data_IF_258731871400
#
_entry.id   IF_258731871400
#
_cell.length_a   1.000
_cell.length_b   1.000
_cell.length_c   1.000
_cell.angle_alpha   90.00
_cell.angle_beta   90.00
_cell.angle_gamma   90.00
#
_symmetry.space_group_name_H-M   'P 1'
#
loop_
_entity.id
_entity.type
_entity.pdbx_description
1 polymer ?
#
# COMPACT_ATOMS: atom_id res chain seq x y z
N UNK A 1 53.83 57.08 -74.81
CA UNK A 1 52.28 56.56 -74.63
C UNK A 1 52.31 55.61 -73.56
N UNK A 2 51.86 55.59 -72.44
CA UNK A 2 51.05 54.70 -72.06
C UNK A 2 50.23 53.78 -72.30
N UNK A 3 50.18 52.14 -71.96
CA UNK A 3 48.70 51.69 -71.98
C UNK A 3 48.60 50.05 -70.95
N UNK A 4 48.36 50.45 -69.62
CA UNK A 4 47.99 49.85 -68.68
C UNK A 4 47.87 48.59 -68.36
N UNK A 5 48.53 47.79 -68.41
CA UNK A 5 48.71 45.74 -67.88
C UNK A 5 47.11 46.18 -66.72
N UNK A 6 45.99 45.84 -67.05
CA UNK A 6 45.22 45.00 -66.21
C UNK A 6 45.44 44.35 -65.24
N UNK A 7 45.96 44.09 -64.00
CA UNK A 7 46.19 42.80 -63.44
C UNK A 7 44.93 42.59 -63.26
N UNK A 8 44.83 40.97 -63.21
CA UNK A 8 43.29 40.16 -62.89
C UNK A 8 42.70 40.32 -61.17
N UNK A 9 41.72 40.68 -60.80
CA UNK A 9 41.48 40.86 -59.43
C UNK A 9 40.95 39.46 -59.16
N UNK A 10 41.88 38.67 -58.19
CA UNK A 10 41.58 37.66 -57.41
C UNK A 10 40.27 37.79 -56.78
N UNK A 11 39.55 37.51 -56.82
CA UNK A 11 38.11 37.64 -56.38
C UNK A 11 38.42 36.53 -55.02
N UNK A 12 38.30 36.82 -53.78
CA UNK A 12 38.59 36.59 -52.76
C UNK A 12 36.53 35.52 -52.70
N UNK A 13 37.39 34.11 -52.53
CA UNK A 13 36.11 33.22 -52.21
C UNK A 13 36.34 32.49 -51.62
N UNK A 14 37.46 32.53 -50.63
CA UNK A 14 37.70 31.77 -49.52
C UNK A 14 37.38 31.78 -48.20
N UNK A 15 36.81 32.71 -47.86
CA UNK A 15 35.86 33.20 -46.70
C UNK A 15 34.55 32.67 -46.42
N UNK A 16 33.98 32.06 -47.20
CA UNK A 16 32.93 31.64 -47.37
C UNK A 16 32.49 29.79 -46.43
N UNK A 17 33.61 28.83 -47.13
CA UNK A 17 33.54 27.15 -46.80
C UNK A 17 33.98 27.73 -45.32
N UNK A 18 34.30 28.34 -44.64
CA UNK A 18 34.69 28.57 -42.85
C UNK A 18 32.78 28.33 -42.51
N UNK A 19 32.65 29.22 -43.22
CA UNK A 19 31.69 29.42 -42.43
C UNK A 19 29.92 28.72 -42.58
N UNK A 20 30.35 27.70 -44.10
CA UNK A 20 29.54 26.89 -44.04
C UNK A 20 29.79 25.72 -42.98
N UNK A 21 31.14 25.33 -43.19
CA UNK A 21 31.40 24.25 -42.58
C UNK A 21 31.15 24.16 -40.74
N UNK A 22 31.47 25.71 -39.98
CA UNK A 22 30.59 25.74 -38.97
C UNK A 22 29.14 25.68 -38.67
N UNK A 23 28.26 26.13 -39.98
CA UNK A 23 27.02 26.31 -39.70
C UNK A 23 26.91 24.92 -39.83
N UNK A 24 27.01 23.89 -40.55
CA UNK A 24 26.82 22.16 -40.49
C UNK A 24 27.35 21.70 -39.12
N UNK A 25 28.55 22.36 -38.59
CA UNK A 25 29.00 21.69 -37.30
C UNK A 25 27.94 21.90 -36.09
N UNK A 26 27.40 23.52 -36.12
CA UNK A 26 26.57 23.87 -35.12
C UNK A 26 25.22 23.23 -35.10
N UNK A 27 24.84 23.07 -36.19
CA UNK A 27 23.48 22.34 -36.59
C UNK A 27 23.08 20.93 -36.08
N UNK A 28 24.26 20.31 -36.69
CA UNK A 28 24.70 19.13 -36.08
C UNK A 28 25.18 18.46 -34.78
N UNK A 29 25.97 19.55 -33.89
CA UNK A 29 25.75 19.54 -32.32
C UNK A 29 24.54 19.90 -32.31
N UNK A 30 23.76 20.91 -32.39
CA UNK A 30 22.32 20.84 -31.88
C UNK A 30 21.29 19.79 -31.61
N UNK A 31 21.35 19.11 -33.05
CA UNK A 31 20.40 18.15 -33.82
C UNK A 31 21.24 16.82 -32.44
N UNK A 32 22.44 16.55 -32.42
CA UNK A 32 22.77 15.73 -31.25
C UNK A 32 22.54 15.62 -29.99
N UNK A 33 22.17 17.07 -29.41
CA UNK A 33 22.66 17.33 -28.01
C UNK A 33 20.45 17.22 -27.86
N UNK A 34 19.45 17.64 -28.89
CA UNK A 34 18.27 17.42 -28.79
C UNK A 34 17.70 15.68 -28.64
N UNK A 35 18.73 14.91 -29.92
CA UNK A 35 18.13 13.46 -30.09
C UNK A 35 18.61 13.28 -28.43
N UNK A 36 20.34 13.37 -27.97
CA UNK A 36 20.55 13.30 -26.76
C UNK A 36 19.55 12.87 -25.61
N UNK A 37 19.46 14.47 -25.37
CA UNK A 37 17.88 14.92 -24.32
C UNK A 37 16.95 14.09 -24.52
N UNK A 38 16.23 14.38 -25.66
CA UNK A 38 14.94 13.73 -25.73
C UNK A 38 14.85 11.81 -25.26
N UNK A 39 16.29 11.07 -26.37
CA UNK A 39 16.36 9.95 -25.35
C UNK A 39 16.72 9.29 -24.44
N UNK A 40 17.40 9.98 -23.65
CA UNK A 40 18.01 10.27 -22.12
C UNK A 40 16.00 10.35 -21.28
N UNK A 41 15.23 11.24 -21.58
CA UNK A 41 14.26 11.21 -21.18
C UNK A 41 13.40 10.46 -21.26
N UNK A 42 13.44 9.56 -23.03
CA UNK A 42 12.20 8.85 -22.94
C UNK A 42 12.65 7.16 -22.17
N UNK A 43 14.31 7.10 -22.03
CA UNK A 43 14.78 5.88 -21.18
C UNK A 43 13.89 6.04 -20.12
N UNK A 44 14.08 7.28 -19.12
CA UNK A 44 13.71 7.27 -18.02
C UNK A 44 12.42 6.75 -17.75
N UNK A 45 11.52 7.54 -18.50
CA UNK A 45 9.83 7.24 -18.42
C UNK A 45 9.70 6.32 -18.58
N UNK A 46 10.73 5.15 -20.10
CA UNK A 46 10.06 4.40 -19.85
C UNK A 46 10.68 3.12 -18.78
N UNK A 47 11.51 3.34 -18.44
CA UNK A 47 12.28 2.61 -16.68
C UNK A 47 11.17 2.42 -15.87
N UNK A 48 10.55 3.84 -15.69
CA UNK A 48 9.36 4.23 -14.41
C UNK A 48 8.25 3.49 -14.89
N UNK A 49 7.95 3.57 -15.75
CA UNK A 49 6.45 2.72 -16.14
C UNK A 49 6.94 0.84 -16.20
N UNK A 50 8.23 0.49 -16.74
CA UNK A 50 8.38 -0.63 -16.36
C UNK A 50 8.36 -0.88 -14.90
N UNK A 51 8.90 -0.53 -14.08
CA UNK A 51 9.12 -0.03 -12.53
C UNK A 51 7.97 -0.52 -11.82
N UNK A 52 7.14 0.66 -11.89
CA UNK A 52 5.75 0.60 -12.00
C UNK A 52 5.04 -0.82 -11.87
N UNK A 53 4.91 -1.42 -13.27
CA UNK A 53 4.25 -2.47 -13.51
C UNK A 53 4.25 -3.71 -12.94
N UNK A 54 6.09 -3.55 -12.64
CA UNK A 54 6.86 -4.92 -12.07
C UNK A 54 6.21 -4.96 -10.46
N UNK A 55 6.45 -3.79 -9.91
CA UNK A 55 6.38 -3.33 -8.31
C UNK A 55 4.51 -3.86 -8.70
N UNK A 56 3.16 -3.73 -9.54
CA UNK A 56 2.16 -3.77 -9.51
C UNK A 56 2.15 -5.67 -9.39
N UNK A 57 2.53 -6.05 -10.58
CA UNK A 57 2.80 -7.90 -10.49
C UNK A 57 3.21 -8.48 -9.77
N UNK A 58 4.51 -7.55 -8.57
CA UNK A 58 4.99 -8.78 -7.55
C UNK A 58 4.15 -8.41 -6.47
N UNK A 59 2.53 -7.24 -6.20
CA UNK A 59 2.58 -7.03 -5.04
C UNK A 59 1.23 -8.25 -5.54
N UNK A 60 0.52 -8.18 -7.00
CA UNK A 60 -0.63 -9.40 -7.33
C UNK A 60 -0.23 -10.43 -6.71
N UNK A 61 1.34 -11.12 -7.12
CA UNK A 61 1.94 -12.68 -6.70
C UNK A 61 2.05 -12.42 -5.40
N UNK A 62 2.33 -12.00 -4.75
CA UNK A 62 2.45 -11.98 -3.32
C UNK A 62 0.92 -12.27 -2.64
N UNK A 63 -0.03 -11.98 -3.20
CA UNK A 63 -1.74 -11.87 -2.74
C UNK A 63 -1.86 -13.12 -3.46
N UNK A 64 -1.48 -13.38 -4.67
CA UNK A 64 -2.02 -15.39 -4.76
C UNK A 64 -1.19 -16.25 -3.71
N UNK A 65 0.29 -15.73 -3.56
CA UNK A 65 1.20 -16.41 -2.78
C UNK A 65 0.47 -16.29 -1.36
N UNK A 66 -0.11 -15.84 -0.79
CA UNK A 66 -1.30 -15.76 0.47
C UNK A 66 -2.22 -16.52 0.41
N UNK A 67 -3.41 -16.33 -0.88
CA UNK A 67 -4.21 -17.27 -1.18
C UNK A 67 -3.68 -18.83 -1.28
N UNK A 68 -2.80 -19.03 -2.14
CA UNK A 68 -1.95 -20.13 -2.48
C UNK A 68 -1.67 -20.86 -0.76
N UNK A 69 -1.04 -20.11 0.19
CA UNK A 69 -0.83 -20.73 1.55
C UNK A 69 -1.86 -20.85 2.71
N UNK A 70 -2.96 -20.06 2.30
CA UNK A 70 -3.87 -20.13 3.12
C UNK A 70 -4.83 -21.60 2.36
N UNK A 71 -4.79 -21.94 0.99
CA UNK A 71 -5.21 -23.48 0.86
C UNK A 71 -4.60 -24.60 1.42
N UNK A 72 -3.43 -24.20 1.92
CA UNK A 72 -2.56 -25.60 2.16
C UNK A 72 -3.03 -25.57 4.04
N UNK A 73 -4.05 -24.91 4.74
CA UNK A 73 -3.80 -25.49 5.98
C UNK A 73 -4.64 -26.83 5.63
N UNK A 74 -4.00 -27.42 7.13
CA UNK A 74 -4.71 -28.91 7.68
C UNK A 74 -5.85 -28.89 7.97
N UNK A 75 -6.19 -30.39 7.91
CA UNK A 75 -7.77 -30.67 8.39
C UNK A 75 -7.16 -30.78 10.16
N UNK A 76 -8.42 -30.44 10.64
CA UNK A 76 -9.47 -29.60 11.03
C UNK A 76 -9.57 -28.66 10.14
N UNK A 77 -10.05 -27.87 9.70
CA UNK A 77 -10.57 -26.00 9.46
C UNK A 77 -10.13 -25.20 10.61
N UNK A 78 -9.35 -25.53 11.28
CA UNK A 78 -9.57 -24.23 12.54
C UNK A 78 -8.21 -23.26 12.08
N UNK A 79 -8.70 -21.66 12.05
CA UNK A 79 -7.28 -20.67 11.69
C UNK A 79 -6.83 -20.63 13.16
N UNK A 80 -5.52 -20.74 13.19
CA UNK A 80 -4.59 -20.38 13.97
C UNK A 80 -3.30 -19.41 13.78
N UNK A 81 -2.60 -18.74 14.80
CA UNK A 81 -1.56 -17.80 14.88
C UNK A 81 -0.37 -19.11 14.18
N UNK A 82 -0.55 -20.18 14.58
CA UNK A 82 0.76 -21.31 14.48
C UNK A 82 0.88 -22.00 12.98
N UNK A 83 -0.16 -21.28 12.18
CA UNK A 83 -0.26 -22.31 10.62
C UNK A 83 0.40 -21.39 9.70
N UNK A 84 0.32 -22.33 8.58
CA UNK A 84 2.18 -21.82 7.66
C UNK A 84 1.88 -20.58 6.89
N UNK A 85 0.23 -20.35 6.89
CA UNK A 85 -0.25 -18.54 6.60
C UNK A 85 0.18 -17.64 7.24
N UNK A 86 -0.43 -17.51 8.74
CA UNK A 86 0.13 -16.81 9.50
C UNK A 86 1.03 -15.99 9.96
N UNK A 87 2.64 -16.74 9.68
CA UNK A 87 3.93 -16.39 9.98
C UNK A 87 4.46 -17.35 9.12
N UNK A 88 5.49 -17.48 8.22
CA UNK A 88 6.05 -18.26 7.22
C UNK A 88 7.24 -17.19 6.22
N UNK A 89 8.36 -16.80 6.90
CA UNK A 89 9.65 -16.13 6.55
C UNK A 89 9.80 -16.65 4.95
N UNK A 90 9.95 -17.67 4.94
CA UNK A 90 10.14 -18.79 3.73
C UNK A 90 9.09 -18.70 2.52
N UNK A 91 8.21 -18.65 2.74
CA UNK A 91 6.80 -18.22 2.04
C UNK A 91 7.49 -16.64 1.24
N UNK A 92 6.76 -16.00 2.35
CA UNK A 92 6.64 -14.36 2.19
C UNK A 92 7.44 -13.54 2.54
N UNK A 93 8.96 -13.55 3.01
CA UNK A 93 10.14 -12.85 2.78
C UNK A 93 11.10 -13.17 1.68
N UNK A 94 11.12 -11.88 0.95
CA UNK A 94 11.81 -11.10 -0.16
C UNK A 94 12.13 -13.10 -1.33
N UNK A 95 10.57 -13.12 -1.61
CA UNK A 95 10.16 -14.26 -2.77
C UNK A 95 10.54 -13.39 -3.68
N UNK A 96 11.61 -14.01 -4.86
CA UNK A 96 12.42 -13.70 -5.75
C UNK A 96 11.01 -14.20 -6.66
N UNK A 97 10.98 -12.95 -8.00
CA UNK A 97 9.57 -13.34 -8.76
C UNK A 97 10.32 -12.65 -10.09
N UNK A 98 10.67 -13.39 -11.38
CA UNK A 98 10.96 -12.10 -12.33
C UNK A 98 12.77 -11.38 -11.92
N UNK A 99 12.28 -10.03 -12.46
CA UNK A 99 13.29 -9.01 -12.41
C UNK A 99 13.22 -8.33 -10.98
N UNK A 100 12.39 -8.90 -9.88
CA UNK A 100 12.52 -8.48 -8.57
C UNK A 100 11.94 -9.43 -7.47
N UNK A 101 11.55 -9.11 -6.27
CA UNK A 101 11.23 -10.04 -4.79
C UNK A 101 9.46 -9.23 -4.75
N UNK A 102 9.07 -10.03 -3.84
CA UNK A 102 7.82 -9.42 -3.18
C UNK A 102 7.94 -10.11 -1.64
N UNK A 103 7.33 -9.26 -0.66
CA UNK A 103 7.28 -9.79 0.60
C UNK A 103 5.78 -9.31 1.23
N UNK A 104 5.19 -10.18 1.92
CA UNK A 104 3.90 -10.25 2.74
C UNK A 104 4.30 -10.18 3.85
N UNK A 105 4.10 -9.31 4.85
CA UNK A 105 4.20 -8.53 6.20
C UNK A 105 3.25 -8.09 6.37
N UNK A 106 2.83 -8.04 7.87
CA UNK A 106 2.52 -6.43 9.04
C UNK A 106 3.04 -6.76 10.38
N UNK A 107 3.00 -5.59 11.07
CA UNK A 107 3.51 -5.30 12.24
C UNK A 107 2.60 -5.63 13.44
N UNK A 108 2.78 -6.06 14.59
CA UNK A 108 2.60 -6.24 15.71
C UNK A 108 2.08 -5.44 16.29
N UNK A 109 0.92 -5.04 16.99
CA UNK A 109 0.57 -3.78 17.33
C UNK A 109 1.74 -3.27 18.75
N UNK A 110 2.05 -2.25 18.97
CA UNK A 110 2.40 -2.08 19.93
C UNK A 110 4.58 -2.39 19.95
N UNK A 111 4.45 -3.35 18.40
CA UNK A 111 5.99 -3.10 18.40
C UNK A 111 6.57 -2.68 17.02
N UNK A 112 7.72 -2.00 17.51
CA UNK A 112 8.42 -1.19 16.41
C UNK A 112 9.09 -1.76 15.40
N UNK A 113 8.91 -1.96 13.95
CA UNK A 113 9.95 -2.82 13.47
C UNK A 113 11.23 -2.58 13.41
N UNK A 114 12.56 -3.87 13.63
CA UNK A 114 11.92 -5.03 12.64
C UNK A 114 11.28 -6.32 14.20
N UNK A 115 11.44 -5.58 15.25
CA UNK A 115 10.74 -6.57 16.21
C UNK A 115 9.93 -7.27 16.30
N UNK A 116 8.57 -6.71 16.01
CA UNK A 116 7.63 -7.05 15.53
C UNK A 116 6.71 -7.19 14.04
N UNK A 117 7.58 -7.57 13.29
CA UNK A 117 7.00 -7.93 11.89
C UNK A 117 6.75 -9.36 12.00
N UNK A 118 6.06 -9.34 11.05
CA UNK A 118 5.37 -10.97 11.03
C UNK A 118 5.12 -11.19 9.50
N UNK A 119 5.71 -12.57 8.95
CA UNK A 119 5.31 -12.70 7.65
C UNK A 119 5.04 -13.44 7.51
N UNK A 120 3.42 -12.82 6.98
CA UNK A 120 2.07 -13.92 6.90
C UNK A 120 0.90 -12.31 6.25
N UNK A 121 -0.23 -13.41 6.52
CA UNK A 121 -1.24 -12.92 6.27
C UNK A 121 -1.98 -12.63 7.95
N UNK A 122 -3.23 -11.67 8.49
CA UNK A 122 -3.94 -10.87 8.99
C UNK A 122 -5.80 -11.43 8.45
N UNK A 123 -5.77 -12.51 9.60
CA UNK A 123 -7.11 -12.85 9.80
C UNK A 123 -7.87 -11.64 10.58
N UNK A 124 -8.79 -11.02 9.51
CA UNK A 124 -9.75 -10.28 9.48
C UNK A 124 -10.60 -10.45 11.19
N UNK A 125 -10.82 -11.74 11.49
CA UNK A 125 -11.98 -12.14 12.45
C UNK A 125 -11.10 -11.93 13.42
N UNK A 126 -9.95 -12.03 13.80
CA UNK A 126 -9.40 -11.37 15.22
C UNK A 126 -9.60 -10.29 15.49
N UNK A 127 -10.36 -9.58 15.15
CA UNK A 127 -11.00 -8.19 15.07
C UNK A 127 -12.28 -8.33 15.71
N UNK A 128 -12.36 -6.94 16.38
CA UNK A 128 -14.06 -6.53 16.65
C UNK A 128 -14.76 -5.94 15.52
N UNK A 129 -15.74 -6.18 14.93
CA UNK A 129 -16.78 -5.57 14.14
C UNK A 129 -17.55 -4.37 14.36
N UNK A 130 -17.25 -3.34 13.86
CA UNK A 130 -18.14 -2.11 13.92
C UNK A 130 -19.21 -2.10 13.58
N UNK A 131 -19.54 -3.17 12.30
CA UNK A 131 -20.93 -3.01 12.19
C UNK A 131 -22.10 -3.82 13.37
N UNK A 132 -21.55 -5.01 13.62
CA UNK A 132 -22.27 -5.74 14.37
C UNK A 132 -21.98 -5.84 16.09
N UNK A 133 -20.93 -4.95 16.96
CA UNK A 133 -20.53 -4.97 17.97
C UNK A 133 -21.21 -4.37 19.30
N UNK A 134 -21.40 -5.02 20.03
CA UNK A 134 -22.95 -4.48 20.80
C UNK A 134 -21.97 -3.14 21.83
N UNK A 135 -22.99 -2.06 22.25
CA UNK A 135 -22.13 -0.90 22.65
C UNK A 135 -21.24 -1.07 24.05
N UNK A 136 -21.79 -2.47 24.52
CA UNK A 136 -21.36 -3.02 25.64
C UNK A 136 -19.28 -3.26 25.98
N UNK A 137 -19.34 -3.66 24.20
CA UNK A 137 -17.88 -3.86 23.76
C UNK A 137 -17.02 -2.63 23.42
N UNK A 138 -18.23 -1.95 22.11
CA UNK A 138 -17.38 -0.92 21.83
C UNK A 138 -16.72 0.37 23.00
N UNK A 139 -17.86 0.56 24.14
CA UNK A 139 -17.49 1.16 25.49
C UNK A 139 -16.23 0.43 26.15
N UNK A 140 -15.46 -0.50 25.77
CA UNK A 140 -14.29 -1.27 26.35
C UNK A 140 -13.36 -0.90 25.41
N UNK A 141 -13.11 -0.69 24.24
CA UNK A 141 -11.96 -0.44 23.07
C UNK A 141 -11.28 1.04 23.65
N UNK A 142 -9.62 0.61 23.83
CA UNK A 142 -8.91 1.56 23.76
C UNK A 142 -9.49 2.60 22.87
N UNK A 143 -9.19 4.39 23.99
CA UNK A 143 -9.58 5.54 23.80
C UNK A 143 -11.23 5.55 22.85
N UNK A 144 -11.89 4.64 22.97
CA UNK A 144 -13.66 4.60 23.52
C UNK A 144 -14.21 5.88 23.73
N UNK A 145 -15.07 6.59 24.09
CA UNK A 145 -15.54 7.35 24.80
C UNK A 145 -17.16 7.16 24.94
N UNK A 146 -18.21 7.13 25.62
CA UNK A 146 -19.12 6.77 25.94
C UNK A 146 -20.44 7.81 24.46
N UNK A 147 -19.60 9.09 24.26
CA UNK A 147 -20.24 10.00 23.13
C UNK A 147 -20.09 9.35 22.04
N UNK A 148 -18.94 9.13 21.53
CA UNK A 148 -18.74 8.15 20.64
C UNK A 148 -19.16 6.80 20.06
N UNK A 149 -18.98 6.35 21.25
CA UNK A 149 -19.62 4.97 20.99
C UNK A 149 -21.51 4.96 20.80
N UNK A 150 -21.72 6.00 21.39
CA UNK A 150 -23.67 6.66 21.14
C UNK A 150 -23.57 7.06 19.37
N UNK A 151 -22.47 7.98 19.01
CA UNK A 151 -22.78 8.81 17.53
C UNK A 151 -22.42 7.20 16.64
N UNK A 152 -21.67 6.60 17.14
CA UNK A 152 -21.23 5.35 16.06
C UNK A 152 -22.71 4.27 16.17
N UNK A 153 -23.28 4.01 17.13
CA UNK A 153 -24.63 3.32 17.07
C UNK A 153 -25.91 4.11 16.29
N UNK A 154 -25.54 6.16 16.28
CA UNK A 154 -26.65 6.68 15.63
C UNK A 154 -26.34 6.27 14.14
N UNK A 155 -24.82 6.80 13.85
CA UNK A 155 -24.59 6.48 12.51
C UNK A 155 -25.08 4.89 11.68
N UNK A 156 -25.07 4.08 12.96
CA UNK A 156 -25.20 2.91 12.20
C UNK A 156 -26.76 2.86 11.74
N UNK A 157 -27.56 3.19 13.01
CA UNK A 157 -28.71 3.52 12.39
C UNK A 157 -29.38 4.33 11.01
N UNK A 158 -28.54 4.72 11.11
CA UNK A 158 -29.26 6.20 9.89
C UNK A 158 -28.67 5.93 8.58
N UNK A 159 -27.74 4.95 8.31
CA UNK A 159 -27.41 4.34 7.30
C UNK A 159 -27.12 2.95 6.99
N UNK A 160 -28.56 2.57 7.58
CA UNK A 160 -28.99 0.92 7.63
C UNK A 160 -29.52 1.12 6.03
N UNK A 161 -29.50 1.36 5.33
CA UNK A 161 -30.88 1.01 4.26
C UNK A 161 -31.62 0.22 4.22
N UNK A 162 -32.81 0.27 3.87
CA UNK A 162 -33.86 -0.20 3.70
C UNK A 162 -33.89 -1.66 2.24
N UNK A 163 -32.64 -1.24 1.89
CA UNK A 163 -32.68 -2.56 0.93
C UNK A 163 -31.49 -3.96 0.87
N UNK A 164 -31.70 -4.86 0.84
CA UNK A 164 -31.66 -5.82 1.57
C UNK A 164 -29.91 -6.08 1.07
N UNK A 165 -29.54 -5.66 -0.38
CA UNK A 165 -28.66 -6.57 -1.12
C UNK A 165 -27.04 -6.62 -0.66
N UNK A 166 -27.26 -5.40 0.30
CA UNK A 166 -24.76 -5.53 1.03
C UNK A 166 -25.17 -3.94 1.77
N UNK A 167 -25.93 -3.88 2.88
CA UNK A 167 -26.61 -3.21 3.76
C UNK A 167 -25.24 -3.28 4.81
N UNK A 168 -24.48 -2.90 4.60
CA UNK A 168 -23.46 -2.44 6.27
C UNK A 168 -23.20 -1.10 6.32
N UNK A 169 -23.57 -0.63 7.80
CA UNK A 169 -23.58 0.33 7.68
C UNK A 169 -22.27 1.43 7.44
N UNK A 170 -21.15 0.86 7.91
CA UNK A 170 -19.67 1.18 7.71
C UNK A 170 -19.08 0.00 6.02
N UNK A 171 -18.70 0.81 5.63
CA UNK A 171 -18.00 -0.18 4.49
C UNK A 171 -16.65 -0.11 4.34
N UNK A 172 -16.07 1.14 5.00
CA UNK A 172 -14.50 1.46 5.27
C UNK A 172 -14.39 1.88 6.62
N UNK A 173 -13.39 0.67 7.02
CA UNK A 173 -13.00 1.65 8.37
C UNK A 173 -12.68 2.96 8.11
N UNK A 174 -12.49 3.74 7.81
CA UNK A 174 -11.98 5.00 7.21
C UNK A 174 -13.36 5.86 7.12
N UNK A 175 -14.43 5.87 7.19
CA UNK A 175 -15.89 6.23 7.42
C UNK A 175 -15.90 6.35 9.04
N UNK A 176 -15.38 5.82 9.62
CA UNK A 176 -15.16 6.28 11.33
C UNK A 176 -15.10 7.57 11.73
N UNK A 177 -14.09 8.49 10.71
CA UNK A 177 -13.72 9.65 10.47
C UNK A 177 -14.95 10.18 10.68
N UNK A 178 -15.80 10.23 10.08
CA UNK A 178 -17.18 10.38 9.88
C UNK A 178 -18.43 10.65 10.91
N UNK A 179 -17.87 9.80 11.77
CA UNK A 179 -18.11 10.06 13.56
C UNK A 179 -17.92 10.90 14.18
N UNK A 180 -19.27 12.05 14.71
CA UNK A 180 -18.90 12.75 15.68
C UNK A 180 -18.27 12.14 16.84
N UNK A 181 -17.21 13.31 17.58
CA UNK A 181 -16.04 12.70 18.48
C UNK A 181 -15.19 11.85 18.08
N UNK A 182 -14.90 11.28 16.82
CA UNK A 182 -13.38 10.32 16.69
C UNK A 182 -12.37 11.49 16.33
N UNK A 183 -11.53 11.85 16.79
CA UNK A 183 -10.27 12.74 16.63
C UNK A 183 -9.27 11.18 16.22
N UNK A 184 -7.78 11.95 15.52
CA UNK A 184 -6.99 11.13 15.15
C UNK A 184 -6.27 9.98 16.23
N UNK A 185 -6.63 10.17 17.74
CA UNK A 185 -5.66 9.66 18.70
C UNK A 185 -6.62 8.36 18.88
N UNK A 186 -8.11 8.59 18.89
CA UNK A 186 -8.88 7.44 19.33
C UNK A 186 -9.07 6.31 17.72
N UNK A 187 -8.87 7.19 16.80
CA UNK A 187 -8.98 6.79 15.29
C UNK A 187 -7.38 5.25 15.32
N UNK A 188 -6.57 6.35 15.62
CA UNK A 188 -5.36 5.63 15.89
C UNK A 188 -5.56 4.05 17.05
N UNK A 189 -5.65 4.68 18.04
CA UNK A 189 -5.69 3.85 19.28
C UNK A 189 -7.10 2.51 19.46
N UNK A 190 -7.88 2.64 18.16
CA UNK A 190 -8.97 1.57 17.68
C UNK A 190 -8.64 0.86 16.08
N UNK A 191 -7.98 1.82 15.29
CA UNK A 191 -7.63 0.64 14.06
C UNK A 191 -6.96 -0.48 14.18
N UNK A 192 -6.07 -0.95 14.92
CA UNK A 192 -5.65 -2.58 14.87
C UNK A 192 -6.38 -3.57 15.48
N UNK A 193 -7.76 -2.89 16.30
CA UNK A 193 -8.22 -3.68 17.04
C UNK A 193 -9.53 -4.26 16.42
N UNK A 194 -10.13 -3.25 15.56
CA UNK A 194 -11.69 -3.17 14.80
C UNK A 194 -11.43 -3.35 13.31
N UNK A 195 -12.81 -3.82 13.30
CA UNK A 195 -12.76 -4.07 11.62
C UNK A 195 -14.09 -4.09 10.90
N UNK A 196 -14.40 -3.67 9.35
CA UNK A 196 -15.35 -3.81 8.86
C UNK A 196 -15.44 -5.04 8.11
N UNK A 197 -15.07 -6.21 7.61
CA UNK A 197 -14.90 -6.98 6.98
C UNK A 197 -15.39 -7.97 7.21
N UNK A 198 -15.66 -8.76 8.70
CA UNK A 198 -15.95 -10.39 9.30
C UNK A 198 -17.78 -10.25 9.16
N UNK A 199 -17.45 -11.51 10.02
CA UNK A 199 -19.44 -11.45 9.96
C UNK A 199 -20.18 -11.06 11.20
N UNK A 200 -18.81 -10.51 12.65
CA UNK A 200 -19.33 -10.40 14.09
C UNK A 200 -18.65 -11.71 14.96
N UNK A 201 -18.45 -12.63 14.23
CA UNK A 201 -17.94 -13.63 15.31
C UNK A 201 -16.13 -12.87 15.22
N UNK A 202 -15.94 -12.85 16.39
CA UNK A 202 -13.98 -13.34 17.12
C UNK A 202 -13.48 -14.28 17.13
N UNK A 203 -12.18 -14.40 16.38
CA UNK A 203 -11.78 -15.03 16.28
C UNK A 203 -10.56 -15.62 17.54
N UNK A 204 -10.56 -16.26 18.46
CA UNK A 204 -10.22 -16.16 20.06
C UNK A 204 -8.83 -16.86 19.94
N UNK A 205 -8.23 -17.68 18.78
CA UNK A 205 -7.26 -18.42 18.69
C UNK A 205 -5.93 -17.38 17.85
N UNK A 206 -6.65 -15.82 17.42
CA UNK A 206 -5.78 -15.29 16.74
C UNK A 206 -6.10 -14.18 17.20
N UNK A 207 -7.18 -13.47 17.76
CA UNK A 207 -7.74 -12.19 18.74
C UNK A 207 -6.23 -11.51 19.74
N UNK A 208 -5.82 -10.18 19.36
CA UNK A 208 -5.37 -10.04 20.24
C UNK A 208 -5.81 -9.63 22.15
N UNK A 209 -4.73 -9.50 22.98
CA UNK A 209 -4.93 -9.74 24.20
C UNK A 209 -6.47 -8.38 24.85
N UNK A 210 -6.11 -7.22 23.82
CA UNK A 210 -7.03 -5.97 24.07
C UNK A 210 -8.52 -6.43 23.69
N UNK A 211 -9.04 -7.25 22.31
CA UNK A 211 -9.77 -7.61 21.93
C UNK A 211 -10.61 -9.01 22.71
N UNK A 212 -9.72 -9.63 23.25
CA UNK A 212 -10.40 -10.16 24.39
C UNK A 212 -10.75 -9.67 25.58
N UNK A 213 -9.94 -9.04 26.45
CA UNK A 213 -10.42 -7.79 27.09
C UNK A 213 -11.66 -7.20 26.86
N UNK A 214 -11.89 -6.56 25.38
CA UNK A 214 -13.26 -5.83 25.28
C UNK A 214 -14.30 -6.98 25.77
N UNK A 215 -14.00 -8.22 24.97
CA UNK A 215 -15.46 -9.54 25.22
C UNK A 215 -15.30 -9.41 26.53
N UNK A 216 -15.01 -9.39 27.71
CA UNK A 216 -15.15 -9.67 28.88
C UNK A 216 -14.06 -10.44 30.14
N UNK A 217 -13.23 -11.23 28.58
CA UNK A 217 -13.00 -12.40 29.31
C UNK A 217 -11.63 -11.62 30.05
N UNK A 218 -11.78 -12.10 31.39
CA UNK A 218 -10.37 -11.78 32.61
C UNK A 218 -9.03 -12.14 32.60
N UNK A 219 -8.25 -11.38 32.89
CA UNK A 219 -7.03 -11.08 32.66
C UNK A 219 -6.54 -12.06 32.84
N UNK A 220 -6.57 -12.64 34.25
CA UNK A 220 -6.01 -14.34 34.32
C UNK A 220 -6.24 -15.57 33.50
N UNK A 221 -7.98 -15.47 32.85
CA UNK A 221 -8.28 -16.61 31.63
C UNK A 221 -7.32 -15.83 30.07
N UNK A 222 -6.98 -14.55 29.60
CA UNK A 222 -6.31 -14.29 28.97
C UNK A 222 -5.21 -14.64 28.80
N UNK A 223 -4.30 -14.90 29.93
CA UNK A 223 -3.43 -14.76 30.26
C UNK A 223 -2.89 -16.63 30.24
N UNK A 224 -4.23 -17.77 30.40
CA UNK A 224 -4.12 -19.06 30.35
C UNK A 224 -4.05 -19.18 28.70
N UNK A 225 -4.94 -18.26 27.69
CA UNK A 225 -5.54 -18.81 26.32
C UNK A 225 -4.19 -18.43 25.44
N UNK A 226 -3.78 -17.26 25.74
CA UNK A 226 -2.22 -16.86 24.99
C UNK A 226 -1.00 -17.72 25.30
#
# INVERSE_FOLDING_TARGET
MGSKRKRPSLRASEGSVLIQVLWTLAILVLLGLALGYTTALDQRLVSYQRDRLTALYLAKAGYVRALVELERGPIPQTDSYLDSWANNPDAFRLTPLGPGSFTVSYALPGQDPPAGVVYGIVDEDRKININTAPKAILARLPGMTEEVADALLEWRAKHKSLVVIEDKPFKLLEELWLVDGMTHEVFQALEPFVTVYSDGKVNLNTAPREVMAALGMSEGLVSKVL
#
